data_IF_075237570254
#
_entry.id   IF_075237570254
#
_cell.length_a   1.000
_cell.length_b   1.000
_cell.length_c   1.000
_cell.angle_alpha   90.00
_cell.angle_beta   90.00
_cell.angle_gamma   90.00
#
_symmetry.space_group_name_H-M   'P 1'
#
loop_
_entity.id
_entity.type
_entity.pdbx_description
1 polymer ?
#
# COMPACT_ATOMS: atom_id res chain seq x y z
N UNK A 1 2.12 13.73 -2.07
CA UNK A 1 1.17 12.87 -2.40
C UNK A 1 1.97 11.64 -2.93
N UNK A 2 2.34 10.65 -2.21
CA UNK A 2 2.51 9.39 -2.48
C UNK A 2 1.81 8.24 -3.05
N UNK A 3 0.50 8.89 -2.89
CA UNK A 3 -0.76 7.87 -3.27
C UNK A 3 -1.20 6.95 -5.02
N UNK A 4 0.12 7.05 -5.36
CA UNK A 4 0.51 5.55 -5.95
C UNK A 4 1.40 4.36 -5.85
N UNK A 5 1.22 4.16 -4.96
CA UNK A 5 2.25 2.78 -4.62
C UNK A 5 1.11 1.73 -5.16
N UNK A 6 1.34 0.88 -6.60
CA UNK A 6 0.61 0.42 -7.22
C UNK A 6 -0.06 -0.62 -5.83
N UNK A 7 -1.08 -1.10 -5.99
CA UNK A 7 -2.04 -2.07 -6.05
C UNK A 7 -1.93 -3.27 -7.07
N UNK A 8 -1.31 -2.75 -7.96
CA UNK A 8 -0.44 -4.29 -8.82
C UNK A 8 0.52 -5.07 -8.73
N UNK A 9 0.16 -6.17 -8.02
CA UNK A 9 1.43 -6.99 -7.60
C UNK A 9 1.87 -7.53 -8.94
N UNK A 10 3.63 -7.18 -9.44
CA UNK A 10 3.99 -7.52 -10.65
C UNK A 10 3.82 -9.06 -10.98
N UNK A 11 3.05 -9.97 -10.06
CA UNK A 11 2.31 -11.53 -10.63
C UNK A 11 0.81 -11.59 -10.86
N UNK A 12 0.10 -10.51 -10.74
CA UNK A 12 -1.18 -10.57 -10.76
C UNK A 12 -1.80 -11.24 -12.51
N UNK A 13 -2.32 -11.90 -12.91
CA UNK A 13 -3.03 -12.22 -13.88
C UNK A 13 -3.63 -10.90 -14.94
N UNK A 14 -3.12 -10.89 -16.23
CA UNK A 14 -4.31 -9.80 -16.93
C UNK A 14 -5.57 -9.80 -16.57
N UNK A 15 -6.28 -10.30 -16.38
CA UNK A 15 -7.46 -10.33 -16.27
C UNK A 15 -8.03 -10.40 -14.68
N UNK A 16 -7.40 -10.56 -13.58
CA UNK A 16 -7.13 -10.08 -12.29
C UNK A 16 -6.79 -8.33 -12.15
N UNK A 17 -5.89 -8.13 -13.06
CA UNK A 17 -5.57 -7.17 -12.92
C UNK A 17 -6.84 -5.90 -13.82
N UNK A 18 -7.29 -6.24 -14.63
CA UNK A 18 -7.99 -5.92 -15.41
C UNK A 18 -9.52 -6.00 -14.41
N UNK A 19 -10.15 -6.62 -13.54
CA UNK A 19 -11.09 -6.93 -12.99
C UNK A 19 -10.87 -5.85 -11.54
N UNK A 20 -9.55 -5.93 -10.86
CA UNK A 20 -8.72 -4.86 -10.09
C UNK A 20 -9.00 -3.48 -10.12
N UNK A 21 -8.61 -3.31 -11.79
CA UNK A 21 -8.64 -1.77 -11.82
C UNK A 21 -9.67 -1.29 -12.22
N UNK A 22 -10.90 -2.03 -12.74
CA UNK A 22 -12.51 -1.88 -12.94
C UNK A 22 -12.93 -1.49 -11.85
N UNK A 23 -13.04 -2.52 -10.59
CA UNK A 23 -13.38 -2.22 -9.33
C UNK A 23 -12.90 -0.86 -9.03
N UNK A 24 -11.60 -0.56 -9.18
CA UNK A 24 -10.96 0.54 -8.20
C UNK A 24 -11.98 2.43 -9.34
N UNK A 25 -11.88 1.76 -10.56
CA UNK A 25 -12.29 2.85 -11.28
C UNK A 25 -13.85 3.31 -10.97
N UNK A 26 -14.79 2.06 -10.29
CA UNK A 26 -16.27 2.21 -10.18
C UNK A 26 -16.04 2.72 -9.12
N UNK A 27 -15.10 2.40 -7.78
CA UNK A 27 -15.21 3.20 -6.48
C UNK A 27 -14.91 4.53 -6.28
N UNK A 28 -13.88 4.85 -7.45
CA UNK A 28 -13.84 6.38 -7.73
C UNK A 28 -14.89 7.15 -8.49
N UNK A 29 -15.52 6.60 -9.33
CA UNK A 29 -16.38 7.38 -9.55
C UNK A 29 -18.21 7.11 -9.13
N UNK A 30 -18.29 5.96 -8.02
CA UNK A 30 -19.18 5.81 -7.40
C UNK A 30 -20.15 7.10 -6.44
N UNK A 31 -19.12 8.00 -5.94
CA UNK A 31 -19.38 9.32 -5.49
C UNK A 31 -19.49 9.28 -4.34
N UNK A 32 -19.49 8.25 -3.37
CA UNK A 32 -20.42 7.70 -1.96
C UNK A 32 -19.35 8.45 -1.01
N UNK A 33 -18.40 9.00 -1.65
CA UNK A 33 -17.88 10.28 -0.89
C UNK A 33 -17.65 11.63 -1.83
N UNK A 34 -18.83 12.03 -1.56
CA UNK A 34 -18.94 13.60 -2.18
C UNK A 34 -18.14 14.57 -1.16
N UNK A 35 -17.66 15.14 -1.62
CA UNK A 35 -16.59 16.44 -0.74
C UNK A 35 -16.31 16.40 0.58
N UNK A 36 -16.52 15.16 0.88
CA UNK A 36 -15.71 14.95 2.62
C UNK A 36 -13.85 14.41 1.91
N UNK A 37 -13.29 15.79 1.77
CA UNK A 37 -11.35 15.21 1.89
C UNK A 37 -11.24 13.93 1.63
N UNK A 38 -11.33 13.37 0.82
CA UNK A 38 -10.25 12.39 0.28
C UNK A 38 -8.69 13.49 0.40
N UNK A 39 -8.49 13.88 1.90
CA UNK A 39 -7.61 14.35 2.38
C UNK A 39 -6.63 13.24 2.37
N UNK A 40 -5.23 13.08 1.32
CA UNK A 40 -4.20 12.46 1.17
C UNK A 40 -4.22 10.83 1.90
N UNK A 41 -5.19 10.73 1.91
CA UNK A 41 -5.16 9.17 3.07
C UNK A 41 -5.42 8.04 1.13
N UNK A 42 -4.70 7.15 1.25
CA UNK A 42 -4.19 6.36 0.86
C UNK A 42 -5.69 5.71 0.19
N UNK A 43 -5.84 5.73 -1.38
CA UNK A 43 -6.69 5.70 -1.77
C UNK A 43 -6.76 3.90 -2.10
N UNK A 44 -6.01 3.03 -1.78
CA UNK A 44 -5.98 1.64 -2.03
C UNK A 44 -6.26 1.47 -0.17
N UNK A 45 -6.14 2.16 1.17
CA UNK A 45 -6.36 1.49 2.18
C UNK A 45 -8.21 1.99 2.02
N UNK A 46 -8.56 2.71 1.84
CA UNK A 46 -9.85 2.90 1.63
C UNK A 46 -10.53 1.56 0.82
N UNK A 47 -10.21 1.58 -0.11
CA UNK A 47 -10.53 0.06 -1.32
C UNK A 47 -10.62 -0.92 -0.36
N UNK A 48 -9.92 -0.98 0.59
CA UNK A 48 -9.73 -2.55 2.09
C UNK A 48 -11.07 -3.05 2.38
N UNK A 49 -12.08 -1.57 2.63
CA UNK A 49 -13.10 -2.05 2.90
C UNK A 49 -14.33 -2.41 2.10
N UNK A 50 -14.26 -2.72 0.57
CA UNK A 50 -15.02 -3.51 -0.20
C UNK A 50 -14.48 -5.43 -0.49
N UNK A 51 -13.10 -5.39 0.29
CA UNK A 51 -12.48 -6.98 0.14
C UNK A 51 -13.15 -7.44 1.25
N UNK A 52 -13.30 -8.76 0.68
CA UNK A 52 -13.11 -10.02 1.63
C UNK A 52 -12.15 -10.13 2.42
N UNK A 53 -12.02 -10.63 3.82
CA UNK A 53 -11.09 -10.72 4.71
C UNK A 53 -9.82 -11.39 3.68
N UNK A 54 -10.06 -12.62 3.04
CA UNK A 54 -8.98 -12.90 2.43
C UNK A 54 -8.39 -12.41 1.25
N UNK A 55 -8.94 -11.63 0.11
CA UNK A 55 -8.32 -11.30 -0.39
C UNK A 55 -7.70 -9.79 0.34
N UNK A 56 -8.42 -8.84 1.15
CA UNK A 56 -7.48 -8.04 2.02
C UNK A 56 -6.45 -8.50 2.80
N UNK A 57 -6.59 -9.68 3.41
CA UNK A 57 -5.11 -10.03 3.57
C UNK A 57 -4.22 -10.68 2.78
N UNK A 58 -4.84 -10.81 1.36
CA UNK A 58 -3.75 -10.72 -0.24
C UNK A 58 -2.89 -10.04 -0.04
N UNK A 59 -3.63 -8.63 -0.56
CA UNK A 59 -3.40 -7.31 -0.67
C UNK A 59 -2.52 -6.73 0.10
N UNK A 60 -2.64 -7.07 1.59
CA UNK A 60 -2.13 -6.06 2.52
C UNK A 60 -0.45 -7.06 3.06
N UNK A 61 -0.16 -8.10 2.32
CA UNK A 61 0.70 -9.28 2.41
C UNK A 61 1.46 -8.87 1.31
N UNK A 62 1.14 -8.49 0.21
CA UNK A 62 2.05 -8.06 -1.49
C UNK A 62 2.27 -6.94 -1.38
N UNK A 63 1.62 -5.99 -0.35
CA UNK A 63 2.16 -4.29 0.26
C UNK A 63 3.41 -4.24 1.10
N UNK A 64 3.32 -5.63 1.91
CA UNK A 64 4.13 -5.78 3.10
C UNK A 64 6.14 -5.97 2.21
N UNK A 65 5.37 -7.30 1.24
CA UNK A 65 6.59 -7.64 0.78
C UNK A 65 7.11 -6.32 -0.54
N UNK A 66 6.27 -5.45 -0.82
CA UNK A 66 6.59 -4.64 -1.53
C UNK A 66 7.56 -3.19 -0.95
N UNK A 67 6.97 -3.19 0.43
CA UNK A 67 7.54 -1.65 1.27
C UNK A 67 9.04 -3.03 1.61
N UNK A 68 8.93 -3.94 1.79
CA UNK A 68 10.57 -4.86 2.50
C UNK A 68 11.73 -4.63 1.31
N UNK A 69 11.13 -4.69 -0.43
CA UNK A 69 11.91 -4.65 -1.44
C UNK A 69 12.46 -3.35 -1.32
N UNK A 70 11.17 -1.99 -1.10
CA UNK A 70 11.55 -1.02 -1.04
C UNK A 70 12.73 -0.80 -0.28
N UNK A 71 12.85 -1.04 1.07
CA UNK A 71 13.52 -0.91 2.32
C UNK A 71 14.87 -1.60 1.36
N UNK A 72 14.93 -2.56 1.17
CA UNK A 72 16.50 -3.17 0.29
C UNK A 72 16.90 -2.48 -0.22
N UNK A 73 16.02 -1.65 -1.18
CA UNK A 73 16.75 -0.98 -2.24
C UNK A 73 16.96 0.43 -1.64
N UNK A 74 16.70 0.84 -0.84
CA UNK A 74 17.03 1.90 -0.33
C UNK A 74 18.27 1.72 0.34
N UNK A 75 18.76 1.06 1.14
CA UNK A 75 20.07 0.28 1.91
C UNK A 75 21.02 0.22 0.72
N UNK A 76 20.44 0.09 -0.63
CA UNK A 76 21.72 -0.41 -1.39
C UNK A 76 22.25 1.03 -2.12
N UNK A 77 21.25 2.17 -1.47
CA UNK A 77 21.72 3.41 -2.10
C UNK A 77 23.35 3.79 -1.71
N UNK A 78 24.52 4.34 -2.64
CA UNK A 78 25.30 5.17 -2.34
C UNK A 78 25.10 6.05 -1.43
N UNK A 79 26.43 6.42 -0.63
CA UNK A 79 25.84 7.06 0.91
C UNK A 79 26.72 9.06 0.17
N UNK A 80 25.75 9.03 -0.96
CA UNK A 80 26.28 10.64 -1.47
C UNK A 80 26.50 11.48 0.18
N UNK A 81 27.87 12.03 -0.20
CA UNK A 81 28.29 13.42 0.38
C UNK A 81 27.42 14.40 0.70
N UNK A 82 26.04 14.58 -0.16
CA UNK A 82 25.19 15.37 -0.37
C UNK A 82 23.94 15.47 0.89
N UNK A 83 23.98 16.01 1.85
CA UNK A 83 22.91 16.02 2.61
C UNK A 83 21.64 15.71 2.62
N UNK A 84 21.16 16.96 1.36
CA UNK A 84 19.79 16.99 0.87
C UNK A 84 19.46 15.63 0.54
N UNK A 85 20.28 15.01 0.35
CA UNK A 85 20.03 13.13 -0.95
C UNK A 85 20.15 12.78 0.40
N UNK A 86 20.66 12.10 1.24
CA UNK A 86 20.86 12.26 2.83
C UNK A 86 19.43 12.25 3.71
N UNK A 87 19.24 13.49 3.82
CA UNK A 87 17.57 13.84 4.55
C UNK A 87 16.86 13.07 3.84
N UNK A 88 16.32 13.35 2.56
CA UNK A 88 15.41 12.64 1.28
C UNK A 88 15.43 10.78 1.73
N UNK A 89 16.35 9.99 1.66
CA UNK A 89 16.96 8.86 1.86
C UNK A 89 16.17 8.53 3.44
N UNK A 90 16.43 9.57 4.69
CA UNK A 90 15.85 8.95 5.39
C UNK A 90 15.06 9.23 5.87
N UNK A 91 13.92 10.22 5.55
CA UNK A 91 12.43 10.69 5.09
C UNK A 91 11.94 9.56 4.57
N UNK A 92 11.90 8.83 3.17
CA UNK A 92 11.49 7.68 2.73
C UNK A 92 11.64 6.13 3.46
N UNK A 93 12.75 6.11 4.33
CA UNK A 93 12.98 4.63 5.30
C UNK A 93 12.07 4.96 6.63
N UNK A 94 11.57 6.47 7.20
CA UNK A 94 11.51 6.76 8.18
C UNK A 94 9.57 6.01 8.00
N UNK A 95 8.91 6.82 6.80
CA UNK A 95 8.13 6.67 6.06
C UNK A 95 7.61 5.13 5.78
N UNK A 96 8.61 4.26 4.57
CA UNK A 96 8.75 2.97 4.66
C UNK A 96 8.79 2.01 5.97
N UNK A 97 9.22 2.49 7.00
CA UNK A 97 8.97 1.59 8.43
C UNK A 97 7.66 1.85 9.29
N UNK A 98 6.98 3.12 8.77
CA UNK A 98 6.14 3.35 9.92
C UNK A 98 5.02 2.43 9.01
N UNK A 99 4.54 2.48 7.62
CA UNK A 99 4.04 1.85 6.46
C UNK A 99 4.16 0.36 7.27
N UNK A 100 5.13 -0.55 7.32
CA UNK A 100 5.85 -1.93 7.49
C UNK A 100 5.13 -2.39 8.57
N UNK A 101 5.12 -1.64 9.82
CA UNK A 101 4.55 -1.93 11.38
C UNK A 101 3.26 -1.70 11.59
N UNK A 102 2.56 -0.78 10.69
CA UNK A 102 1.22 -0.47 9.73
C UNK A 102 0.49 -2.36 9.37
N UNK A 103 1.61 -2.69 8.19
CA UNK A 103 0.86 -3.72 7.61
C UNK A 103 0.79 -4.97 8.34
N UNK A 104 2.43 -5.32 9.24
CA UNK A 104 2.85 -6.08 10.10
C UNK A 104 1.08 -6.54 11.16
N UNK A 105 0.62 -5.20 11.72
CA UNK A 105 -0.46 -4.82 12.95
C UNK A 105 -1.46 -5.81 12.05
N UNK A 106 -1.75 -5.18 11.13
CA UNK A 106 -3.27 -5.18 10.40
C UNK A 106 -3.21 -6.36 9.46
N UNK A 107 -2.39 -7.20 9.11
CA UNK A 107 -2.29 -8.61 9.09
C UNK A 107 -2.52 -9.47 10.13
N UNK A 108 -1.85 -9.20 11.07
CA UNK A 108 -1.78 -9.84 12.74
C UNK A 108 -3.44 -10.01 12.73
N UNK A 109 -3.96 -8.82 12.75
CA UNK A 109 -5.32 -8.57 12.97
C UNK A 109 -6.26 -9.41 12.21
N UNK A 110 -6.50 -9.55 10.91
CA UNK A 110 -6.91 -9.66 10.07
C UNK A 110 -7.20 -11.71 10.68
N UNK A 111 -5.88 -12.14 10.41
CA UNK A 111 -5.71 -13.60 10.74
C UNK A 111 -6.14 -14.07 11.94
N UNK A 112 -6.16 -12.87 13.09
CA UNK A 112 -7.03 -13.41 14.28
C UNK A 112 -8.79 -13.38 13.59
N UNK A 113 -9.44 -12.23 13.43
CA UNK A 113 -10.79 -12.21 13.61
C UNK A 113 -10.80 -13.63 12.20
N UNK A 114 -10.01 -13.85 11.41
CA UNK A 114 -10.75 -15.41 10.61
C UNK A 114 -10.44 -16.81 11.24
N UNK A 115 -10.35 -16.47 12.74
CA UNK A 115 -10.19 -17.65 13.33
C UNK A 115 -11.40 -17.70 14.33
N UNK A 116 -12.70 -17.02 14.47
CA UNK A 116 -13.64 -16.41 15.28
C UNK A 116 -15.01 -16.81 15.02
#
# INVERSE_FOLDING_TARGET
>A
MWQTICFCPPGMLEDERHHFLDLYGRYIQSGKHGAQEINQVDLGLSFLSLLTPDEALTVLQERRELITRSQEWLECQDQSNDVMHMLTLDHIGTMLEAERSWLERSIRHLRISALI
#
